data_IF_511807833944
#
_entry.id   IF_511807833944
#
_cell.length_a   1.000
_cell.length_b   1.000
_cell.length_c   1.000
_cell.angle_alpha   90.00
_cell.angle_beta   90.00
_cell.angle_gamma   90.00
#
_symmetry.space_group_name_H-M   'P 1'
#
loop_
_entity.id
_entity.type
_entity.pdbx_description
1 polymer ?
#
# COMPACT_ATOMS: atom_id res chain seq x y z
N UNK A 1 -2.32 -5.86 -5.55
CA UNK A 1 -1.56 -4.92 -3.71
C UNK A 1 -0.86 -6.92 -3.63
N UNK A 2 0.24 -6.77 -2.97
CA UNK A 2 0.38 -7.84 -1.62
C UNK A 2 -0.73 -8.07 -1.45
N UNK A 3 -1.44 -8.68 -1.39
CA UNK A 3 -2.52 -9.51 -0.53
C UNK A 3 -2.43 -10.20 0.67
N UNK A 4 -1.47 -11.32 -0.09
CA UNK A 4 -0.95 -12.63 0.71
C UNK A 4 -0.54 -11.79 1.61
N UNK A 5 0.62 -11.32 1.59
CA UNK A 5 1.78 -10.77 2.30
C UNK A 5 0.78 -10.20 3.93
N UNK A 6 -0.04 -9.46 3.40
CA UNK A 6 -0.90 -8.12 4.60
C UNK A 6 -1.56 -9.36 5.37
N UNK A 7 -2.31 -10.69 4.86
CA UNK A 7 -2.76 -11.62 5.16
C UNK A 7 -1.83 -12.08 6.57
N UNK A 8 -0.76 -12.54 6.04
CA UNK A 8 0.31 -13.29 6.29
C UNK A 8 0.51 -12.66 7.73
N UNK A 9 0.79 -10.61 7.64
CA UNK A 9 1.48 -10.39 8.69
C UNK A 9 0.22 -9.99 10.05
N UNK A 10 -0.68 -10.30 9.45
CA UNK A 10 -2.08 -9.84 10.37
C UNK A 10 -2.31 -10.90 10.80
N UNK A 11 -2.60 -12.26 10.28
CA UNK A 11 -2.27 -13.43 10.88
C UNK A 11 -1.55 -13.66 12.08
N UNK A 12 -0.06 -12.96 12.12
CA UNK A 12 0.94 -13.11 12.94
C UNK A 12 1.00 -12.39 14.17
N UNK A 13 0.15 -11.04 13.84
CA UNK A 13 -0.33 -9.89 15.14
C UNK A 13 -1.91 -10.50 15.67
N UNK A 14 -2.28 -11.34 15.21
CA UNK A 14 -3.52 -12.17 16.04
C UNK A 14 -3.13 -13.08 16.88
N UNK A 15 -1.86 -13.63 16.29
CA UNK A 15 -1.10 -14.52 17.18
C UNK A 15 0.22 -13.96 18.32
N UNK A 16 -0.30 -12.51 18.84
CA UNK A 16 0.47 -11.36 19.34
C UNK A 16 2.28 -11.85 19.02
N UNK A 17 2.40 -12.93 17.75
CA UNK A 17 4.01 -12.32 17.13
C UNK A 17 4.80 -11.07 17.39
N UNK A 18 3.82 -10.37 16.45
CA UNK A 18 4.25 -8.79 15.87
C UNK A 18 3.37 -7.87 16.06
N UNK A 19 3.09 -6.60 16.42
CA UNK A 19 2.24 -5.92 17.00
C UNK A 19 1.81 -5.21 15.37
N UNK A 20 -0.26 -5.38 15.59
CA UNK A 20 -0.58 -4.91 14.68
C UNK A 20 0.20 -3.68 14.19
N UNK A 21 0.18 -2.51 15.18
CA UNK A 21 0.65 -1.10 15.03
C UNK A 21 1.86 -1.27 13.79
N UNK A 22 2.85 -2.15 14.09
CA UNK A 22 3.97 -2.04 13.35
C UNK A 22 3.63 -3.05 12.08
N UNK A 23 2.39 -3.15 11.28
CA UNK A 23 2.15 -3.51 10.00
C UNK A 23 1.99 -2.36 9.17
N UNK A 24 2.85 -2.18 8.39
CA UNK A 24 2.47 -1.04 7.03
C UNK A 24 2.11 -1.69 5.66
N UNK A 25 0.83 -1.47 5.94
CA UNK A 25 -0.25 -2.39 4.91
C UNK A 25 -0.46 -1.54 3.79
N UNK A 26 -1.19 -1.79 2.25
CA UNK A 26 -1.07 -0.99 0.70
C UNK A 26 -0.19 -0.89 0.35
N UNK A 27 1.07 -0.73 0.39
CA UNK A 27 2.24 -0.58 -0.96
C UNK A 27 1.68 -1.28 -2.39
N UNK A 28 1.81 -1.02 -3.11
CA UNK A 28 2.12 -1.89 -4.39
C UNK A 28 3.71 -2.62 -4.19
N UNK A 29 3.11 -3.81 -4.93
CA UNK A 29 3.63 -4.72 -5.09
C UNK A 29 4.98 -4.17 -5.59
N UNK A 30 6.62 -4.66 -5.59
CA UNK A 30 7.16 -4.45 -6.35
C UNK A 30 8.05 -5.20 -7.96
N UNK A 31 6.79 -5.60 -8.12
CA UNK A 31 7.13 -6.31 -9.98
C UNK A 31 7.24 -5.49 -10.64
N UNK A 32 7.49 -5.99 -11.74
CA UNK A 32 7.78 -4.48 -12.87
C UNK A 32 6.45 -4.14 -13.54
N UNK A 33 5.58 -5.08 -13.41
CA UNK A 33 4.03 -4.58 -13.83
C UNK A 33 3.76 -4.11 -12.57
N UNK A 34 3.65 -3.39 -11.80
CA UNK A 34 3.48 -2.26 -11.11
C UNK A 34 4.22 -0.88 -11.03
N UNK A 35 5.30 -0.91 -12.05
CA UNK A 35 6.09 0.42 -12.23
C UNK A 35 5.00 1.57 -12.16
N UNK A 36 3.69 1.27 -12.91
CA UNK A 36 2.68 2.64 -13.10
C UNK A 36 2.45 3.23 -11.74
N UNK A 37 2.04 2.36 -10.84
CA UNK A 37 1.32 2.08 -9.41
C UNK A 37 2.10 3.02 -8.50
N UNK A 38 3.49 2.46 -8.46
CA UNK A 38 4.84 2.83 -7.78
C UNK A 38 4.75 4.10 -8.20
N UNK A 39 5.01 4.65 -9.45
CA UNK A 39 5.62 6.33 -9.63
C UNK A 39 4.20 6.71 -9.49
N UNK A 40 2.80 6.60 -9.27
CA UNK A 40 1.89 7.53 -9.11
C UNK A 40 2.14 7.41 -7.49
N UNK A 41 2.37 6.40 -6.81
CA UNK A 41 2.43 6.35 -5.24
C UNK A 41 3.10 6.96 -4.72
N UNK A 42 4.40 7.35 -5.36
CA UNK A 42 5.54 8.04 -4.71
C UNK A 42 5.38 9.74 -5.58
N UNK A 43 4.61 9.83 -6.16
CA UNK A 43 4.19 11.39 -6.98
C UNK A 43 5.20 11.62 -7.92
N UNK A 44 5.54 10.76 -8.62
CA UNK A 44 6.55 10.42 -9.72
C UNK A 44 5.69 11.14 -10.95
N UNK A 45 4.78 10.60 -11.08
CA UNK A 45 3.23 10.64 -12.14
C UNK A 45 1.99 11.21 -11.40
N UNK A 46 1.70 12.26 -12.40
CA UNK A 46 0.13 12.92 -12.40
C UNK A 46 -1.16 11.89 -12.64
N UNK A 47 -1.99 11.73 -11.99
CA UNK A 47 -3.18 11.18 -11.94
C UNK A 47 -3.90 11.10 -13.53
N UNK A 48 -3.65 12.02 -14.29
CA UNK A 48 -4.28 12.50 -15.76
C UNK A 48 -3.36 11.64 -16.55
N UNK A 49 -1.98 11.03 -15.98
CA UNK A 49 -1.65 10.43 -16.77
C UNK A 49 -1.44 8.91 -17.03
N UNK A 50 -2.26 8.45 -15.93
CA UNK A 50 -2.43 6.94 -15.75
C UNK A 50 -2.78 6.38 -16.55
N UNK A 51 -2.93 5.25 -16.57
CA UNK A 51 -2.69 3.91 -17.61
C UNK A 51 -4.97 3.58 -17.16
N UNK A 52 -5.49 3.67 -18.42
CA UNK A 52 -7.21 2.83 -17.30
C UNK A 52 -6.95 1.48 -16.88
N UNK A 53 -6.02 1.25 -16.92
CA UNK A 53 -5.35 -0.27 -15.89
C UNK A 53 -5.02 0.14 -14.66
N UNK A 54 -4.82 1.92 -14.14
CA UNK A 54 -4.47 1.82 -12.91
C UNK A 54 -5.75 3.04 -12.13
N UNK A 55 -5.90 2.03 -11.22
CA UNK A 55 -6.60 3.04 -10.41
C UNK A 55 -6.31 3.65 -9.39
N UNK A 56 -6.03 4.88 -9.79
CA UNK A 56 -5.85 5.94 -8.70
C UNK A 56 -6.49 5.67 -7.51
N UNK A 57 -7.89 5.77 -7.46
CA UNK A 57 -8.56 6.35 -6.19
C UNK A 57 -8.05 4.71 -4.80
N UNK A 58 -7.78 4.23 -5.68
CA UNK A 58 -7.70 2.53 -4.76
C UNK A 58 -5.82 2.94 -4.00
N UNK A 59 -5.13 3.73 -4.92
CA UNK A 59 -3.95 3.83 -4.71
C UNK A 59 -3.59 5.12 -3.25
N UNK A 60 -4.56 5.88 -3.52
CA UNK A 60 -4.67 7.20 -3.08
C UNK A 60 -5.16 6.67 -1.36
N UNK A 61 -6.32 6.31 -1.25
CA UNK A 61 -7.01 5.50 -0.26
C UNK A 61 -6.05 4.53 0.67
N UNK A 62 -5.16 3.85 -0.25
CA UNK A 62 -3.76 2.84 0.46
C UNK A 62 -3.32 4.02 1.37
N UNK A 63 -2.71 4.74 0.92
CA UNK A 63 -1.67 6.36 0.69
C UNK A 63 -2.14 6.82 2.25
N UNK A 64 -3.65 6.89 2.27
CA UNK A 64 -4.18 7.79 3.38
C UNK A 64 -4.03 7.24 4.56
N UNK A 65 -4.58 5.86 4.39
CA UNK A 65 -4.31 4.63 5.72
C UNK A 65 -3.11 5.08 5.72
N UNK A 66 -1.95 4.52 5.32
CA UNK A 66 -0.58 4.30 5.54
C UNK A 66 -0.37 5.74 6.33
N UNK A 67 -0.35 6.78 5.63
CA UNK A 67 0.03 8.01 6.53
C UNK A 67 -0.81 8.33 7.84
N UNK A 68 -2.16 8.15 7.55
CA UNK A 68 -2.72 7.75 9.26
C UNK A 68 -2.27 6.88 10.18
N UNK A 69 -1.50 6.10 9.96
CA UNK A 69 -1.03 5.06 10.67
C UNK A 69 0.49 5.46 11.40
N UNK A 70 1.32 6.38 10.40
CA UNK A 70 2.29 6.91 10.54
C UNK A 70 2.34 8.58 11.45
N UNK A 71 1.19 8.79 11.48
CA UNK A 71 1.00 10.34 12.09
C UNK A 71 0.40 10.28 13.66
N UNK A 72 0.36 8.66 14.22
CA UNK A 72 0.63 8.28 15.01
C UNK A 72 1.85 7.93 15.81
N UNK A 73 2.12 9.26 16.42
CA UNK A 73 3.13 9.38 16.84
C UNK A 73 3.04 10.05 18.63
#
# INVERSE_FOLDING_TARGET
>A
MGQGVDDVLRYLAKKNVISEKQILSGMPHPSGANAERINYFFGRKKREALSIKTNAGKLDEAKKKLLNKLAIV
#
